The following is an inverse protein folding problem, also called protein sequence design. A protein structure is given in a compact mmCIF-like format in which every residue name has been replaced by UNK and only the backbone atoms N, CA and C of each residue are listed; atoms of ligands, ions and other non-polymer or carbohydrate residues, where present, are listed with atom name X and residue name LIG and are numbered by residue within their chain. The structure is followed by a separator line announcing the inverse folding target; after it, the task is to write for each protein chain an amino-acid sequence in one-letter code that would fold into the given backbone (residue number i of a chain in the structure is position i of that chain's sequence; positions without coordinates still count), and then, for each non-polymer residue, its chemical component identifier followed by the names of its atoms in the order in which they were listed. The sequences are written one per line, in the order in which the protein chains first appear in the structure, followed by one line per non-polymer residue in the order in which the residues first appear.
data_IF_603296645603
#
_entry.id   IF_603296645603
#
_cell.length_a   1.000
_cell.length_b   1.000
_cell.length_c   1.000
_cell.angle_alpha   90.00
_cell.angle_beta   90.00
_cell.angle_gamma   90.00
#
_symmetry.space_group_name_H-M   'P 1'
#
loop_
_entity.id
_entity.type
_entity.pdbx_description
1 polymer ?
#
# COMPACT_ATOMS: atom_id res chain seq x y z
N UNK A 1 17.83 -10.43 0.63
CA UNK A 1 17.73 -9.35 -0.07
C UNK A 1 16.24 -8.72 -0.47
N UNK A 2 15.97 -7.57 0.15
CA UNK A 2 14.06 -6.96 0.12
C UNK A 2 14.04 -6.65 -0.92
N UNK A 3 12.97 -6.39 -1.87
CA UNK A 3 12.20 -6.32 -3.01
C UNK A 3 11.41 -4.74 -2.40
N UNK A 4 10.99 -3.56 -3.06
CA UNK A 4 10.25 -2.49 -3.18
C UNK A 4 9.64 -2.34 -3.90
N UNK A 5 8.45 -2.38 -3.99
CA UNK A 5 7.97 -2.20 -5.50
C UNK A 5 6.78 -0.52 -4.93
N UNK A 6 6.82 0.49 -5.89
CA UNK A 6 5.98 1.47 -5.41
C UNK A 6 4.78 1.74 -6.62
N UNK A 7 3.91 1.62 -6.79
CA UNK A 7 2.97 1.54 -7.77
C UNK A 7 2.28 2.78 -8.09
N UNK A 8 2.20 4.01 -8.69
CA UNK A 8 1.83 4.99 -8.85
C UNK A 8 0.64 5.39 -9.62
N UNK A 9 -0.44 5.96 -9.88
CA UNK A 9 -1.17 6.18 -11.32
C UNK A 9 -2.27 7.26 -10.41
N UNK A 10 -3.57 7.34 -11.29
CA UNK A 10 -4.31 8.65 -11.61
C UNK A 10 -5.50 7.59 -10.34
N UNK A 11 -6.62 8.03 -9.93
CA UNK A 11 -7.59 7.53 -9.27
C UNK A 11 -8.48 6.56 -10.17
N UNK A 12 -8.89 5.36 -10.13
CA UNK A 12 -9.54 4.41 -10.53
C UNK A 12 -8.44 3.40 -12.11
N UNK A 13 -7.17 3.73 -11.72
CA UNK A 13 -6.50 3.53 -13.02
C UNK A 13 -6.09 1.75 -12.33
N UNK A 14 -6.38 1.31 -11.54
CA UNK A 14 -6.38 -0.09 -10.97
C UNK A 14 -5.15 -0.47 -9.98
N UNK A 15 -4.63 0.55 -9.52
CA UNK A 15 -3.69 0.16 -8.52
C UNK A 15 -3.76 -0.86 -7.48
N UNK A 16 -4.83 -0.78 -6.77
CA UNK A 16 -5.10 -1.36 -5.58
C UNK A 16 -5.51 -2.58 -6.27
N UNK A 17 -5.97 -3.24 -7.61
CA UNK A 17 -5.83 -4.35 -8.05
C UNK A 17 -4.94 -4.79 -8.67
N UNK A 18 -3.78 -4.35 -8.67
CA UNK A 18 -2.53 -5.00 -9.40
C UNK A 18 -1.75 -5.14 -7.87
N UNK A 19 -1.75 -4.48 -6.82
CA UNK A 19 -1.25 -4.87 -5.59
C UNK A 19 -1.38 -5.57 -5.09
N UNK A 20 -2.73 -6.23 -5.24
CA UNK A 20 -3.48 -7.09 -4.27
C UNK A 20 -2.96 -8.44 -5.15
N UNK A 21 -2.78 -8.35 -6.31
CA UNK A 21 -2.56 -9.56 -7.10
C UNK A 21 -1.07 -10.64 -7.23
N UNK A 22 -0.10 -9.17 -6.87
CA UNK A 22 1.26 -9.20 -6.72
C UNK A 22 1.41 -9.62 -5.09
N UNK A 23 0.13 -9.22 -4.05
CA UNK A 23 0.57 -9.63 -2.99
C UNK A 23 0.60 -11.00 -3.01
N UNK A 24 -0.56 -11.22 -3.47
CA UNK A 24 -0.71 -13.34 -3.90
C UNK A 24 0.44 -14.21 -4.25
N UNK A 25 1.15 -13.51 -5.28
CA UNK A 25 1.81 -13.95 -6.59
C UNK A 25 3.09 -14.33 -5.23
N UNK A 26 2.83 -13.43 -4.64
CA UNK A 26 4.80 -12.92 -3.80
C UNK A 26 4.57 -13.85 -2.60
N UNK A 27 5.61 -14.89 -2.81
CA UNK A 27 5.95 -15.13 -1.17
C UNK A 27 6.35 -13.77 -0.34
N UNK A 28 6.10 -13.83 0.84
CA UNK A 28 6.81 -12.98 2.06
C UNK A 28 6.51 -11.61 1.71
N UNK A 29 5.72 -11.19 0.86
CA UNK A 29 5.02 -9.83 0.99
C UNK A 29 4.20 -9.07 1.91
N UNK A 30 4.07 -8.05 1.51
CA UNK A 30 3.09 -6.78 2.02
C UNK A 30 2.80 -6.10 1.70
N UNK A 31 1.69 -5.58 1.71
CA UNK A 31 0.77 -4.53 0.91
C UNK A 31 0.76 -3.10 1.89
N UNK A 32 1.51 -1.93 1.53
CA UNK A 32 1.21 -0.57 2.19
C UNK A 32 0.47 0.03 1.07
N UNK A 33 -0.82 0.78 1.63
CA UNK A 33 -1.85 0.68 1.11
C UNK A 33 -1.70 2.33 1.49
N UNK A 34 -1.84 3.80 0.47
CA UNK A 34 -2.17 4.85 0.98
C UNK A 34 -3.24 5.01 1.88
N UNK A 35 -4.28 4.87 1.15
CA UNK A 35 -5.76 5.23 1.25
C UNK A 35 -5.93 4.14 3.00
N UNK A 36 -5.21 3.08 3.10
CA UNK A 36 -5.17 2.89 4.41
C UNK A 36 -4.71 3.29 5.53
N UNK A 37 -3.64 3.76 5.18
CA UNK A 37 -2.95 5.38 6.48
C UNK A 37 -3.81 6.16 6.57
N UNK A 38 -4.83 6.48 5.98
CA UNK A 38 -5.67 7.91 5.56
C UNK A 38 -7.17 7.59 6.72
N UNK A 39 -7.47 6.08 6.45
CA UNK A 39 -8.45 5.78 6.95
C UNK A 39 -7.95 5.39 8.58
N UNK A 40 -7.24 5.60 9.03
CA UNK A 40 -6.74 5.35 11.10
C UNK A 40 -7.92 6.74 11.69
N UNK A 41 -8.68 5.98 12.67
CA UNK A 41 -9.02 6.40 13.36
C UNK A 41 -8.87 6.07 15.10
N UNK A 42 -8.42 7.46 15.92
CA UNK A 42 -8.47 8.79 15.15
C UNK A 42 -6.77 8.58 14.37
N UNK A 43 -7.39 9.72 13.33
CA UNK A 43 -6.42 10.13 12.11
C UNK A 43 -5.17 11.25 13.05
N UNK A 44 -4.11 10.58 13.58
CA UNK A 44 -3.00 11.41 14.11
C UNK A 44 -2.08 11.15 14.07
N UNK A 45 -1.66 12.52 13.39
CA UNK A 45 0.05 13.28 12.99
C UNK A 45 1.01 13.11 14.70
N UNK A 46 1.95 12.25 14.56
CA UNK A 46 3.10 12.34 15.56
C UNK A 46 4.36 13.08 15.21
N UNK A 47 5.55 13.18 16.04
CA UNK A 47 6.67 13.05 15.06
C UNK A 47 7.46 12.09 14.75
N UNK A 48 6.61 10.65 14.83
CA UNK A 48 7.40 9.13 15.02
C UNK A 48 6.25 8.70 13.59
N UNK A 49 5.22 9.28 13.31
CA UNK A 49 4.31 8.27 11.95
C UNK A 49 3.64 9.61 11.20
#
# INVERSE_FOLDING_TARGET
MKNLYIVGGTMGVGKTAVCQQLKMNLSNSVLLDGDWCWDSNPFQVTDET
#
